data_IF_432930450832
#
_entry.id   IF_432930450832
#
_cell.length_a   1.000
_cell.length_b   1.000
_cell.length_c   1.000
_cell.angle_alpha   90.00
_cell.angle_beta   90.00
_cell.angle_gamma   90.00
#
_symmetry.space_group_name_H-M   'P 1'
#
loop_
_entity.id
_entity.type
_entity.pdbx_description
1 polymer ?
#
# COMPACT_ATOMS: atom_id res chain seq x y z
N UNK A 1 12.89 22.49 13.07
CA UNK A 1 12.22 21.36 12.13
C UNK A 1 11.25 22.01 11.07
N UNK A 2 11.62 22.08 9.57
CA UNK A 2 10.76 22.37 8.85
C UNK A 2 9.34 21.66 9.24
N UNK A 3 8.24 22.53 8.83
CA UNK A 3 6.70 21.76 8.10
C UNK A 3 6.09 21.00 7.29
N UNK A 4 5.83 20.13 7.33
CA UNK A 4 5.32 19.15 5.62
C UNK A 4 3.80 19.18 5.94
N UNK A 5 3.40 19.33 5.13
CA UNK A 5 1.89 19.13 4.78
C UNK A 5 1.39 18.16 3.46
N UNK A 6 0.53 17.33 3.73
CA UNK A 6 0.40 16.51 2.51
C UNK A 6 -1.60 16.03 3.35
N UNK A 7 -1.86 14.95 2.31
CA UNK A 7 -3.29 14.10 2.64
C UNK A 7 -3.29 12.77 2.97
N UNK A 8 -3.46 12.60 4.17
CA UNK A 8 -3.21 11.02 4.27
C UNK A 8 -4.81 10.50 4.99
N UNK A 9 -5.22 9.26 3.89
CA UNK A 9 -6.45 8.85 4.43
C UNK A 9 -7.50 9.67 4.04
N UNK A 10 -7.27 10.71 3.30
CA UNK A 10 -8.82 11.79 3.26
C UNK A 10 -8.46 12.84 4.09
N UNK A 11 -7.72 13.16 4.74
CA UNK A 11 -7.63 14.15 5.64
C UNK A 11 -6.18 14.74 5.87
N UNK A 12 -6.17 16.23 5.55
CA UNK A 12 -5.29 17.29 5.80
C UNK A 12 -4.24 16.74 6.93
N UNK A 13 -2.91 16.76 7.23
CA UNK A 13 -2.53 16.46 8.16
C UNK A 13 -0.67 17.37 8.07
N UNK A 14 -0.60 18.17 8.79
CA UNK A 14 0.71 18.56 8.92
C UNK A 14 2.07 17.95 10.27
N UNK A 15 3.13 18.06 9.79
CA UNK A 15 3.90 17.47 10.46
C UNK A 15 5.56 17.97 10.83
N UNK A 16 5.81 18.10 11.94
CA UNK A 16 7.32 18.67 12.05
C UNK A 16 8.67 17.52 11.97
N UNK A 17 9.40 17.74 10.63
CA UNK A 17 10.10 16.77 10.96
C UNK A 17 11.17 16.75 9.54
N UNK A 18 12.64 17.13 9.81
CA UNK A 18 13.60 16.98 8.94
C UNK A 18 13.20 16.62 7.21
N UNK A 19 13.78 17.40 6.46
CA UNK A 19 13.25 17.31 5.16
C UNK A 19 13.62 16.12 4.38
N UNK A 20 14.99 15.41 4.97
CA UNK A 20 15.24 14.28 4.48
C UNK A 20 14.55 12.94 5.21
N UNK A 21 13.36 13.07 5.93
CA UNK A 21 13.04 11.70 7.14
C UNK A 21 12.02 11.38 5.87
N UNK A 22 12.29 9.91 6.49
CA UNK A 22 11.25 9.26 5.28
C UNK A 22 9.77 9.18 5.65
N UNK A 23 8.96 8.95 4.38
CA UNK A 23 7.40 9.01 4.97
C UNK A 23 7.06 7.76 5.78
N UNK A 24 8.00 7.25 5.75
CA UNK A 24 7.50 5.47 6.57
C UNK A 24 7.91 5.96 7.83
N UNK A 25 8.70 6.61 8.12
CA UNK A 25 8.56 6.98 9.66
C UNK A 25 7.83 8.08 10.11
N UNK A 26 7.55 9.07 9.16
CA UNK A 26 6.49 9.92 9.57
C UNK A 26 5.07 9.86 9.98
N UNK A 27 4.75 8.43 9.08
CA UNK A 27 3.46 7.25 8.88
C UNK A 27 3.64 6.97 10.38
N UNK A 28 4.74 6.24 10.60
CA UNK A 28 5.06 5.31 11.78
C UNK A 28 4.97 6.29 12.94
N UNK A 29 6.26 6.24 13.39
CA UNK A 29 6.53 7.29 14.40
C UNK A 29 5.92 8.29 15.03
N UNK A 30 5.29 9.39 13.83
CA UNK A 30 5.02 10.74 13.91
C UNK A 30 3.30 10.73 13.90
N UNK A 31 2.44 9.72 13.20
CA UNK A 31 0.74 10.20 12.72
C UNK A 31 0.82 8.65 13.62
N UNK A 32 1.56 7.80 14.08
CA UNK A 32 1.25 6.53 14.54
C UNK A 32 0.27 5.48 13.76
N UNK A 33 0.68 5.79 12.42
CA UNK A 33 -0.15 4.59 11.09
C UNK A 33 0.92 3.53 10.84
N UNK A 34 0.37 2.47 11.82
CA UNK A 34 1.43 1.41 11.64
C UNK A 34 1.15 0.26 10.34
N UNK A 35 0.33 -0.08 9.33
CA UNK A 35 -0.25 -0.41 8.45
C UNK A 35 1.15 -0.57 7.54
N UNK A 36 1.50 0.53 6.83
CA UNK A 36 3.25 0.29 6.00
C UNK A 36 3.79 -0.17 6.87
N UNK A 37 4.67 -1.29 6.27
CA UNK A 37 5.63 -2.00 7.24
C UNK A 37 6.93 -1.60 7.04
N UNK A 38 8.06 -1.18 8.01
CA UNK A 38 9.15 -1.41 7.75
C UNK A 38 9.88 -3.01 7.81
N UNK A 39 10.82 -2.97 6.61
CA UNK A 39 11.42 -4.37 6.13
C UNK A 39 12.89 -4.28 5.95
N UNK A 40 12.99 -3.59 4.79
CA UNK A 40 14.67 -3.27 4.29
C UNK A 40 15.31 -2.08 4.14
N UNK A 41 13.91 -0.92 4.31
CA UNK A 41 14.69 0.85 4.65
C UNK A 41 14.94 1.00 3.36
N UNK A 42 15.09 -0.21 1.76
CA UNK A 42 15.83 0.64 1.03
C UNK A 42 15.12 0.17 -0.53
N UNK A 43 14.11 0.03 -0.20
CA UNK A 43 13.25 -0.24 -1.37
C UNK A 43 12.89 -1.24 -2.38
N UNK A 44 13.57 -2.15 -1.74
CA UNK A 44 13.64 -4.12 -1.59
C UNK A 44 12.55 -4.49 -1.57
N UNK A 45 12.02 -4.77 -0.52
CA UNK A 45 11.11 -5.61 0.41
C UNK A 45 9.30 -5.22 0.11
N UNK A 46 9.62 -4.20 -0.60
CA UNK A 46 7.98 -3.40 -0.60
C UNK A 46 7.36 -3.77 0.77
N UNK A 47 7.22 -4.38 1.73
CA UNK A 47 6.55 -4.65 2.81
C UNK A 47 5.83 -2.99 3.32
N UNK A 48 6.46 -1.90 2.71
CA UNK A 48 5.68 -0.33 3.49
C UNK A 48 5.29 0.24 2.33
N UNK A 49 4.29 -0.64 0.87
CA UNK A 49 3.77 -0.35 -0.35
C UNK A 49 2.75 0.52 -0.02
N UNK A 50 2.30 1.43 0.01
CA UNK A 50 1.15 2.27 0.30
C UNK A 50 0.81 2.96 -1.30
N UNK A 51 0.26 3.89 -0.95
CA UNK A 51 -0.38 4.44 -2.52
C UNK A 51 -0.32 5.91 -2.24
N UNK A 52 0.57 6.81 -3.24
CA UNK A 52 0.48 7.81 -3.59
C UNK A 52 -0.36 8.48 -4.79
N UNK A 53 -1.37 9.24 -4.42
CA UNK A 53 -1.80 9.83 -5.78
C UNK A 53 -2.63 8.42 -6.37
N UNK A 54 -3.17 7.53 -5.95
CA UNK A 54 -3.72 5.91 -6.14
C UNK A 54 -2.87 5.35 -7.06
N UNK A 55 -1.34 5.73 -7.24
CA UNK A 55 -0.05 4.78 -7.08
C UNK A 55 0.55 3.95 -6.34
N UNK A 56 0.60 2.47 -6.39
CA UNK A 56 2.09 2.05 -5.87
C UNK A 56 2.96 2.95 -5.58
N UNK A 57 3.44 3.30 -3.86
CA UNK A 57 4.74 3.32 -3.52
C UNK A 57 5.01 3.10 -2.80
N UNK A 58 6.46 3.34 -2.55
CA UNK A 58 7.43 2.94 -1.42
C UNK A 58 8.16 3.66 0.24
N UNK A 59 6.91 3.94 1.07
CA UNK A 59 7.59 5.08 2.05
C UNK A 59 8.97 5.39 2.46
N UNK A 60 9.56 4.46 2.27
CA UNK A 60 10.60 3.83 2.84
C UNK A 60 11.97 4.64 1.58
N UNK A 61 11.87 4.91 0.78
CA UNK A 61 11.82 5.93 -0.04
C UNK A 61 11.91 6.93 -0.41
N UNK A 62 10.77 7.87 -0.14
CA UNK A 62 10.36 8.69 -0.37
C UNK A 62 10.52 9.87 0.64
N UNK A 63 11.53 11.07 0.85
CA UNK A 63 11.59 12.12 1.56
C UNK A 63 10.01 12.70 1.92
N UNK A 64 9.88 13.27 3.23
CA UNK A 64 8.70 13.44 3.23
C UNK A 64 8.52 15.22 2.69
N UNK A 65 9.70 16.34 2.37
CA UNK A 65 9.77 17.54 1.77
C UNK A 65 9.30 16.86 0.16
N UNK A 66 9.12 15.83 -0.40
CA UNK A 66 8.94 15.61 -1.92
C UNK A 66 7.41 15.67 -1.82
N UNK A 67 6.52 15.36 -0.86
CA UNK A 67 5.49 15.33 -0.83
C UNK A 67 4.97 17.21 -0.64
N UNK A 68 3.55 17.40 -2.04
CA UNK A 68 3.02 18.61 -1.65
C UNK A 68 1.73 17.91 -0.63
N UNK A 69 1.27 19.42 -0.68
CA UNK A 69 -0.07 19.49 0.25
C UNK A 69 -1.50 18.97 -0.66
N UNK A 70 -1.26 18.90 -1.76
CA UNK A 70 -2.01 18.18 -2.84
C UNK A 70 -2.15 16.80 -3.06
N UNK A 71 -0.84 16.18 -2.49
CA UNK A 71 -0.59 14.92 -3.09
C UNK A 71 -1.00 14.18 -1.44
N UNK A 72 -2.05 12.87 -2.22
CA UNK A 72 -2.96 12.15 -1.19
C UNK A 72 -1.91 10.37 -1.02
N UNK A 73 -1.66 10.29 -0.04
CA UNK A 73 -1.17 8.83 0.65
C UNK A 73 -2.29 8.47 1.44
N UNK A 74 -2.41 7.03 0.58
CA UNK A 74 -3.37 6.27 1.01
C UNK A 74 -2.81 4.95 1.78
N UNK A 75 -2.74 4.56 3.27
CA UNK A 75 -2.36 3.46 3.47
C UNK A 75 -3.87 2.64 4.05
N UNK A 76 -2.56 1.19 4.37
CA UNK A 76 -3.93 0.04 4.00
C UNK A 76 -4.92 0.25 5.25
N UNK A 77 -5.03 1.40 6.50
CA UNK A 77 -6.37 1.65 6.91
C UNK A 77 -7.11 2.70 6.35
N UNK A 78 -7.04 3.42 5.20
CA UNK A 78 -7.22 4.15 4.46
C UNK A 78 -8.22 3.82 3.33
N UNK A 79 -7.70 2.10 2.96
CA UNK A 79 -8.12 1.39 2.06
C UNK A 79 -9.67 1.20 1.77
N UNK A 80 -10.65 1.00 2.78
CA UNK A 80 -11.66 0.77 2.67
C UNK A 80 -12.52 1.87 2.16
N UNK A 81 -12.02 3.29 2.76
CA UNK A 81 -12.77 4.50 2.81
C UNK A 81 -12.92 4.99 0.90
N UNK A 82 -11.79 4.15 0.73
CA UNK A 82 -12.01 4.48 -0.81
C UNK A 82 -13.05 3.91 -2.00
N UNK A 83 -13.91 2.47 -0.93
CA UNK A 83 -14.79 2.32 -1.37
C UNK A 83 -16.24 2.63 -0.96
N UNK A 84 -16.06 3.27 0.13
CA UNK A 84 -17.23 3.66 0.90
C UNK A 84 -17.82 2.43 1.56
N UNK A 85 -17.06 1.09 1.98
CA UNK A 85 -17.11 -0.31 2.37
C UNK A 85 -16.40 -0.58 3.68
N UNK A 86 -16.51 -1.18 4.55
CA UNK A 86 -15.85 -1.51 5.55
C UNK A 86 -14.59 -2.35 5.43
N UNK A 87 -14.61 -3.09 4.56
CA UNK A 87 -13.44 -3.64 3.88
C UNK A 87 -13.42 -3.60 2.20
N UNK A 88 -12.75 -3.14 1.63
CA UNK A 88 -11.84 -3.36 0.83
C UNK A 88 -12.41 -4.55 -0.31
N UNK A 89 -12.92 -4.41 -1.63
CA UNK A 89 -12.35 -6.30 -1.94
C UNK A 89 -11.38 -7.15 -2.00
N UNK A 90 -10.36 -6.28 -2.57
CA UNK A 90 -9.15 -7.01 -2.36
C UNK A 90 -9.16 -7.75 -0.81
N UNK A 91 -9.53 -7.17 0.06
CA UNK A 91 -9.21 -7.40 1.85
C UNK A 91 -9.94 -8.11 2.55
N UNK A 92 -11.36 -8.54 1.44
CA UNK A 92 -12.36 -9.37 1.81
C UNK A 92 -11.51 -10.66 1.33
N UNK A 93 -11.43 -10.82 -0.36
CA UNK A 93 -10.60 -11.68 -1.15
C UNK A 93 -9.38 -12.31 -0.59
N UNK A 94 -8.46 -11.53 0.57
CA UNK A 94 -7.62 -12.11 1.51
C UNK A 94 -8.11 -12.63 2.61
N UNK A 95 -9.03 -12.88 3.09
CA UNK A 95 -9.31 -13.28 4.08
C UNK A 95 -10.51 -14.11 4.19
N UNK A 96 -11.20 -14.11 2.63
CA UNK A 96 -11.65 -15.36 2.14
C UNK A 96 -10.76 -17.40 1.74
N UNK A 97 -9.45 -16.48 1.34
CA UNK A 97 -8.15 -17.34 0.57
C UNK A 97 -7.49 -17.90 1.81
N UNK A 98 -7.59 -16.89 3.32
CA UNK A 98 -6.93 -17.55 4.45
C UNK A 98 -5.24 -17.19 4.10
N UNK A 99 -5.40 -15.68 3.68
CA UNK A 99 -3.45 -15.95 2.78
C UNK A 99 -2.81 -15.77 4.15
N UNK A 100 -2.82 -15.22 4.55
CA UNK A 100 -1.97 -14.45 5.97
C UNK A 100 -1.51 -16.12 6.65
N UNK A 101 -0.17 -15.68 7.11
CA UNK A 101 0.64 -16.50 7.93
C UNK A 101 1.29 -15.92 8.88
N UNK A 102 2.07 -15.31 9.34
CA UNK A 102 2.49 -14.11 10.21
C UNK A 102 2.28 -12.79 10.19
N UNK A 103 1.21 -12.55 8.94
CA UNK A 103 0.51 -11.51 8.67
C UNK A 103 1.69 -10.35 8.38
N UNK A 104 2.72 -10.24 8.17
CA UNK A 104 3.49 -8.64 8.50
C UNK A 104 3.88 -7.98 6.74
N UNK A 105 3.89 -9.24 5.72
CA UNK A 105 3.79 -8.22 4.33
C UNK A 105 2.51 -8.27 3.84
N UNK A 106 1.79 -8.45 4.29
CA UNK A 106 0.11 -8.74 3.84
C UNK A 106 -0.33 -7.21 3.76
N UNK A 107 -0.40 -6.12 4.40
CA UNK A 107 -0.51 -4.46 4.09
C UNK A 107 0.45 -3.86 2.23
N UNK A 108 1.34 -4.64 2.72
CA UNK A 108 1.97 -4.17 1.82
C UNK A 108 1.27 -4.99 0.33
N UNK A 109 1.28 -6.58 0.09
CA UNK A 109 1.19 -6.91 -0.90
C UNK A 109 -0.90 -6.64 -1.53
N UNK A 110 -1.80 -6.75 -0.41
CA UNK A 110 -2.36 -5.45 -0.55
C UNK A 110 -2.77 -4.32 -1.47
N UNK A 111 -2.08 -3.53 -0.63
CA UNK A 111 -2.12 -2.10 -1.31
C UNK A 111 -1.24 -2.58 -2.95
N UNK A 112 0.14 -3.20 -3.16
CA UNK A 112 0.71 -3.67 -4.30
C UNK A 112 -0.03 -4.43 -5.26
N UNK A 113 -1.59 -5.35 -4.81
CA UNK A 113 -2.52 -5.68 -5.53
C UNK A 113 -3.40 -4.99 -6.58
N UNK A 114 -3.65 -3.80 -5.27
CA UNK A 114 -5.23 -2.69 -6.04
C UNK A 114 -4.80 -1.95 -6.61
N UNK A 115 -3.36 -1.28 -6.77
CA UNK A 115 -3.12 -1.01 -7.59
C UNK A 115 -2.34 -1.30 -9.09
N UNK A 116 -2.27 -2.44 -8.82
CA UNK A 116 -1.99 -3.29 -10.29
C UNK A 116 -3.33 -3.69 -10.76
N UNK A 117 -4.49 -3.59 -10.01
CA UNK A 117 -5.87 -4.18 -10.66
C UNK A 117 -6.49 -2.83 -11.26
N UNK A 118 -5.76 -1.82 -10.64
CA UNK A 118 -6.71 -0.23 -10.95
C UNK A 118 -5.73 0.39 -11.96
N UNK A 119 -4.41 -0.41 -12.57
CA UNK A 119 -3.28 -0.09 -13.74
C UNK A 119 -3.92 -0.51 -14.22
N UNK A 120 -4.11 -1.72 -14.98
CA UNK A 120 -4.82 -2.80 -15.98
C UNK A 120 -5.83 -2.42 -16.26
N UNK A 121 -6.81 -1.74 -15.38
CA UNK A 121 -8.34 -1.74 -15.85
C UNK A 121 -8.11 -0.23 -16.47
N UNK A 122 -7.76 0.82 -16.30
CA UNK A 122 -7.24 2.04 -16.96
C UNK A 122 -6.76 1.45 -18.31
N UNK A 123 -5.86 0.30 -18.30
CA UNK A 123 -5.47 -0.21 -19.83
C UNK A 123 -6.65 -0.70 -20.29
N UNK A 124 -7.67 -0.90 -20.21
CA UNK A 124 -8.79 -1.51 -20.47
C UNK A 124 -9.03 -3.18 -20.62
N UNK A 125 -7.95 -4.09 -20.16
CA UNK A 125 -7.64 -5.30 -20.12
C UNK A 125 -8.02 -6.04 -18.56
N UNK A 126 -7.67 -7.09 -18.03
CA UNK A 126 -8.06 -7.98 -17.49
C UNK A 126 -6.45 -8.38 -16.87
N UNK A 127 -6.30 -8.39 -15.43
CA UNK A 127 -4.93 -9.46 -15.14
C UNK A 127 -4.64 -10.39 -15.40
N UNK A 128 -3.54 -10.58 -16.00
CA UNK A 128 -2.83 -11.54 -16.51
C UNK A 128 -1.50 -11.64 -15.27
N UNK A 129 -1.08 -13.42 -15.46
CA UNK A 129 0.04 -14.36 -14.78
C UNK A 129 1.09 -12.99 -15.35
N UNK A 130 1.27 -12.57 -16.20
CA UNK A 130 2.73 -11.82 -16.34
C UNK A 130 2.48 -10.70 -15.34
N UNK A 131 1.55 -9.90 -15.10
CA UNK A 131 0.87 -8.71 -14.35
C UNK A 131 1.22 -8.80 -12.61
N UNK A 132 0.79 -10.25 -12.05
CA UNK A 132 1.34 -10.92 -11.40
C UNK A 132 2.77 -11.15 -10.65
N UNK A 133 3.47 -11.45 -12.01
CA UNK A 133 4.88 -12.32 -11.90
C UNK A 133 5.81 -10.57 -11.62
N UNK A 134 4.73 -9.40 -12.25
CA UNK A 134 5.51 -8.06 -11.33
C UNK A 134 5.38 -7.38 -10.70
N UNK A 135 4.66 -8.12 -9.20
CA UNK A 135 4.67 -8.36 -7.95
C UNK A 135 6.06 -8.73 -7.49
N UNK A 136 6.41 -7.58 -6.59
CA UNK A 136 8.01 -7.95 -6.13
C UNK A 136 8.02 -7.78 -4.59
N UNK A 137 6.52 -7.69 -3.92
CA UNK A 137 6.65 -7.77 -2.45
C UNK A 137 6.82 -9.14 -1.89
N UNK A 138 8.29 -9.19 -1.15
CA UNK A 138 8.62 -10.05 -0.48
C UNK A 138 7.63 -11.13 1.05
N UNK A 139 6.92 -12.57 1.01
CA UNK A 139 6.72 -12.40 1.69
C UNK A 139 7.21 -14.07 2.03
N UNK A 140 8.16 -13.93 3.68
CA UNK A 140 8.96 -15.13 4.18
C UNK A 140 8.55 -16.14 4.44
N UNK A 141 7.26 -16.16 4.56
CA UNK A 141 6.03 -17.97 4.81
C UNK A 141 6.39 -17.88 3.94
N UNK A 142 6.30 -17.76 2.47
CA UNK A 142 5.74 -18.10 1.10
C UNK A 142 4.37 -18.14 0.71
N UNK A 143 3.76 -17.78 1.61
CA UNK A 143 2.11 -17.99 1.00
C UNK A 143 1.88 -17.03 -0.52
N UNK A 144 2.65 -17.01 -1.44
CA UNK A 144 2.70 -16.70 -2.89
C UNK A 144 1.52 -17.36 -3.63
N UNK A 145 1.13 -18.39 -3.88
CA UNK A 145 0.54 -19.21 -4.07
C UNK A 145 -1.38 -18.50 -3.75
N UNK A 146 -1.44 -18.45 -2.55
CA UNK A 146 -2.94 -17.84 -1.97
C UNK A 146 -2.87 -16.27 -2.57
N UNK A 147 -1.76 -15.76 -2.20
CA UNK A 147 -1.65 -14.35 -2.77
C UNK A 147 -2.50 -14.18 -3.86
N UNK A 148 -1.70 -15.07 -4.76
CA UNK A 148 -1.91 -15.16 -6.16
C UNK A 148 -3.55 -15.03 -6.74
N UNK A 149 -4.09 -15.75 -5.95
CA UNK A 149 -5.28 -16.77 -6.07
C UNK A 149 -6.44 -15.32 -5.42
N UNK A 150 -6.11 -14.77 -4.16
CA UNK A 150 -6.74 -14.10 -3.61
C UNK A 150 -6.63 -12.72 -4.69
N UNK A 151 -5.60 -12.06 -5.40
CA UNK A 151 -5.79 -10.89 -6.41
C UNK A 151 -6.27 -11.63 -7.12
N UNK A 152 -6.24 -12.67 -7.60
CA UNK A 152 -7.61 -12.65 -9.22
C UNK A 152 -9.07 -12.90 -8.74
N UNK A 153 -9.39 -13.53 -7.25
CA UNK A 153 -10.63 -13.01 -6.60
C UNK A 153 -11.01 -12.06 -6.33
N UNK A 154 -9.83 -11.12 -5.51
CA UNK A 154 -10.55 -9.51 -5.36
C UNK A 154 -10.70 -8.70 -6.92
N UNK A 155 -9.75 -8.93 -7.61
CA UNK A 155 -10.23 -8.24 -9.06
C UNK A 155 -11.30 -8.83 -9.45
N UNK A 156 -11.72 -9.83 -9.46
CA UNK A 156 -13.25 -9.61 -10.39
C UNK A 156 -13.90 -8.99 -9.20
N UNK A 157 -14.32 -8.91 -7.89
CA UNK A 157 -14.93 -8.39 -7.22
C UNK A 157 -15.06 -6.26 -7.48
N UNK A 158 -13.95 -5.98 -7.76
CA UNK A 158 -13.26 -4.52 -7.61
C UNK A 158 -14.36 -3.78 -8.97
#
# INVERSE_FOLDING_TARGET
MPEHTFRLNGEQVTVDAPDDERLLWVLRDLLGVTGPKYGCGINVCKACTSHLNGRAANPCAIPVKDLRPTDEVTTIEGLPATVGADLHPMQEAWLDQDVAQCGYCQPGQIMAAVALVRRVREEGRTITEADLDGIRNICRCGTYPRIREAIKAGARNM
#
